data_IF_170689306151
#
_entry.id   IF_170689306151
#
_cell.length_a   1.000
_cell.length_b   1.000
_cell.length_c   1.000
_cell.angle_alpha   90.00
_cell.angle_beta   90.00
_cell.angle_gamma   90.00
#
_symmetry.space_group_name_H-M   'P 1'
#
loop_
_entity.id
_entity.type
_entity.pdbx_description
1 polymer ?
#
# COMPACT_ATOMS: atom_id res chain seq x y z
N UNK A 1 21.01 7.61 8.05
CA UNK A 1 20.16 7.19 8.84
C UNK A 1 20.72 8.69 9.57
N UNK A 2 19.53 9.98 9.63
CA UNK A 2 19.85 10.92 10.74
C UNK A 2 19.71 10.80 12.15
N UNK A 3 20.88 11.55 12.96
CA UNK A 3 21.33 11.18 13.55
C UNK A 3 19.79 12.16 14.60
N UNK A 4 19.16 11.89 15.30
CA UNK A 4 18.16 11.98 16.52
C UNK A 4 16.65 11.76 16.38
N UNK A 5 16.86 10.30 15.73
CA UNK A 5 15.12 9.98 15.07
C UNK A 5 15.08 8.55 16.35
N UNK A 6 14.30 8.70 17.05
CA UNK A 6 13.92 7.18 17.88
C UNK A 6 14.11 6.00 17.11
N UNK A 7 15.22 5.29 17.25
CA UNK A 7 14.92 3.80 16.36
C UNK A 7 14.36 2.72 16.56
N UNK A 8 13.34 3.15 16.10
CA UNK A 8 12.16 1.92 16.91
C UNK A 8 12.46 0.25 16.41
N UNK A 9 12.94 -0.73 17.51
CA UNK A 9 13.06 -2.29 16.81
C UNK A 9 12.80 -2.47 16.19
N UNK A 10 11.73 -2.37 15.49
CA UNK A 10 10.81 -3.03 15.14
C UNK A 10 11.27 -2.63 13.34
N UNK A 11 11.81 -1.46 13.36
CA UNK A 11 11.55 -0.48 11.92
C UNK A 11 13.11 -0.98 11.27
N UNK A 12 13.32 -1.64 10.37
CA UNK A 12 14.19 -1.67 9.41
C UNK A 12 14.59 -0.47 8.09
N UNK A 13 15.95 -0.67 7.47
CA UNK A 13 15.84 0.11 6.67
C UNK A 13 15.09 -0.22 5.37
N UNK A 14 14.68 -1.25 4.64
CA UNK A 14 13.91 -2.22 4.34
C UNK A 14 12.22 -1.22 4.05
N UNK A 15 11.77 -0.99 5.41
CA UNK A 15 10.83 -0.33 5.89
C UNK A 15 10.76 1.10 5.55
N UNK A 16 11.65 2.00 5.72
CA UNK A 16 11.92 2.90 5.08
C UNK A 16 11.79 3.30 4.08
N UNK A 17 12.51 2.18 2.90
CA UNK A 17 12.81 2.67 1.46
C UNK A 17 11.05 2.51 0.93
N UNK A 18 10.86 1.13 1.24
CA UNK A 18 9.27 1.41 1.66
C UNK A 18 8.05 2.32 1.56
N UNK A 19 8.00 2.71 2.65
CA UNK A 19 7.38 4.20 3.23
C UNK A 19 7.61 4.95 1.80
N UNK A 20 9.43 5.49 1.66
CA UNK A 20 9.56 6.57 0.71
C UNK A 20 8.66 5.95 -0.95
N UNK A 21 8.67 4.73 -1.31
CA UNK A 21 8.28 4.16 -2.73
C UNK A 21 6.65 4.46 -1.91
N UNK A 22 5.89 4.17 -1.68
CA UNK A 22 4.78 4.19 -1.31
C UNK A 22 4.09 5.77 -0.98
N UNK A 23 4.37 6.70 -0.47
CA UNK A 23 4.53 7.67 -0.58
C UNK A 23 4.75 8.48 -1.61
N UNK A 24 5.32 8.02 -2.78
CA UNK A 24 5.58 8.29 -3.78
C UNK A 24 4.18 8.40 -4.73
N UNK A 25 4.27 7.04 -4.53
CA UNK A 25 2.76 6.68 -5.55
C UNK A 25 1.88 7.27 -5.12
N UNK A 26 1.75 7.22 -3.60
CA UNK A 26 0.25 8.29 -3.11
C UNK A 26 0.08 9.58 -3.48
N UNK A 27 1.29 10.39 -3.60
CA UNK A 27 1.73 11.99 -3.84
C UNK A 27 1.67 11.81 -5.37
N UNK A 28 1.42 11.02 -6.19
CA UNK A 28 1.80 11.60 -7.48
C UNK A 28 0.30 10.89 -8.68
N UNK A 29 -0.09 9.34 -8.18
CA UNK A 29 -1.28 8.54 -8.86
C UNK A 29 -2.01 8.54 -7.99
N UNK A 30 -2.34 9.15 -6.76
CA UNK A 30 -3.75 8.91 -6.11
C UNK A 30 -4.34 10.60 -5.53
N UNK A 31 -3.36 10.72 -4.55
CA UNK A 31 -3.66 12.27 -4.24
C UNK A 31 -4.21 13.20 -5.00
N UNK A 32 -3.36 13.71 -5.84
CA UNK A 32 -4.15 14.58 -6.63
C UNK A 32 -5.72 14.48 -7.44
N UNK A 33 -6.01 13.18 -7.57
CA UNK A 33 -7.23 12.63 -8.00
C UNK A 33 -8.19 12.38 -7.41
N UNK A 34 -8.01 11.66 -5.86
CA UNK A 34 -9.29 11.59 -4.75
C UNK A 34 -10.53 12.18 -4.86
N UNK A 35 -9.96 13.69 -4.81
CA UNK A 35 -11.49 14.50 -5.05
C UNK A 35 -12.27 14.10 -6.18
N UNK A 36 -12.11 13.83 -7.36
CA UNK A 36 -12.68 13.46 -8.39
C UNK A 36 -13.71 12.14 -8.76
N UNK A 37 -12.58 11.23 -7.85
CA UNK A 37 -13.11 9.74 -7.89
C UNK A 37 -14.47 9.59 -6.57
N UNK A 38 -14.13 10.17 -5.55
CA UNK A 38 -15.07 10.71 -4.16
C UNK A 38 -16.38 11.14 -4.73
N UNK A 39 -16.22 12.71 -5.66
CA UNK A 39 -17.31 12.71 -6.31
C UNK A 39 -18.38 12.21 -7.85
N UNK A 40 -17.13 11.31 -7.88
CA UNK A 40 -17.62 10.16 -8.80
C UNK A 40 -18.05 9.20 -8.49
N UNK A 41 -17.91 8.52 -7.13
CA UNK A 41 -17.90 7.30 -6.40
C UNK A 41 -17.93 6.14 -7.05
N UNK A 42 -16.61 6.35 -7.71
CA UNK A 42 -15.95 5.69 -8.66
C UNK A 42 -14.21 5.61 -8.84
N UNK A 43 -13.73 4.82 -8.74
CA UNK A 43 -12.31 4.10 -8.73
C UNK A 43 -11.98 3.76 -10.21
N UNK A 44 -11.49 4.83 -10.73
CA UNK A 44 -10.88 4.20 -12.42
C UNK A 44 -10.36 2.94 -12.10
N UNK A 45 -10.66 2.10 -13.38
CA UNK A 45 -10.00 0.73 -13.47
C UNK A 45 -8.71 0.56 -13.68
N UNK A 46 -7.84 1.55 -14.32
CA UNK A 46 -6.54 1.42 -14.67
C UNK A 46 -5.38 1.54 -13.16
N UNK A 47 -6.10 2.25 -12.16
CA UNK A 47 -5.50 2.07 -10.60
C UNK A 47 -5.36 1.18 -10.20
N UNK A 48 -5.92 0.00 -10.55
CA UNK A 48 -6.13 -1.04 -10.06
C UNK A 48 -4.95 -2.01 -10.34
N UNK A 49 -4.69 -1.86 -12.03
CA UNK A 49 -3.37 -2.10 -12.39
C UNK A 49 -1.68 -1.58 -12.39
N UNK A 50 -1.87 -0.11 -11.95
CA UNK A 50 -1.21 0.90 -11.25
C UNK A 50 -0.34 -0.07 -9.97
N UNK A 51 -1.77 0.04 -9.03
CA UNK A 51 -1.53 -0.05 -7.48
C UNK A 51 -1.02 -1.97 -7.99
N UNK A 52 -1.26 -2.50 -8.49
CA UNK A 52 -0.62 -4.28 -8.64
C UNK A 52 0.78 -3.97 -8.95
N UNK A 53 1.24 -3.46 -9.51
CA UNK A 53 2.17 -2.99 -10.33
C UNK A 53 3.41 -2.23 -9.54
N UNK A 54 2.85 -1.44 -8.34
CA UNK A 54 3.51 -1.01 -7.99
C UNK A 54 3.83 -1.30 -6.56
N UNK A 55 3.29 -2.46 -6.54
CA UNK A 55 3.20 -3.62 -5.32
C UNK A 55 3.01 -3.25 -4.13
N UNK A 56 1.54 -2.31 -4.24
CA UNK A 56 0.69 -2.13 -3.67
C UNK A 56 -0.92 -3.32 -2.92
N UNK A 57 -1.05 -3.88 -4.48
CA UNK A 57 -1.85 -5.15 -3.90
C UNK A 57 -1.68 -6.01 -3.30
N UNK A 58 -0.57 -6.87 -3.65
CA UNK A 58 0.31 -7.76 -3.24
C UNK A 58 0.67 -7.55 -1.54
N UNK A 59 1.07 -5.89 -1.05
CA UNK A 59 1.14 -6.19 -0.12
C UNK A 59 0.63 -5.80 1.02
N UNK A 60 -0.87 -5.71 0.78
CA UNK A 60 -2.15 -5.98 1.90
C UNK A 60 -2.83 -6.97 1.97
N UNK A 61 -2.08 -8.15 1.71
CA UNK A 61 -2.90 -9.59 1.95
C UNK A 61 -2.09 -10.37 2.71
N UNK A 62 -1.24 -9.69 3.75
CA UNK A 62 -0.28 -10.39 4.96
C UNK A 62 1.07 -10.85 4.02
N UNK A 63 1.56 -12.40 4.44
CA UNK A 63 2.32 -13.02 3.72
C UNK A 63 2.62 -12.22 2.24
N UNK A 64 3.71 -12.30 1.60
CA UNK A 64 4.00 -11.66 0.30
C UNK A 64 3.48 -12.76 -0.94
N UNK A 65 2.30 -12.71 -1.45
CA UNK A 65 1.32 -13.32 -2.59
C UNK A 65 2.37 -14.41 -3.36
N UNK A 66 3.69 -14.70 -3.63
CA UNK A 66 4.70 -15.14 -4.95
C UNK A 66 4.14 -15.96 -5.64
N UNK A 67 2.93 -16.49 -5.50
CA UNK A 67 2.22 -17.15 -6.71
C UNK A 67 1.48 -16.24 -7.15
N UNK A 68 1.11 -15.47 -6.84
CA UNK A 68 0.70 -14.35 -7.63
C UNK A 68 1.23 -13.20 -7.96
N UNK A 69 1.91 -12.29 -7.60
CA UNK A 69 2.70 -11.27 -7.51
C UNK A 69 4.22 -11.30 -7.75
N UNK A 70 4.67 -12.53 -8.21
CA UNK A 70 5.90 -13.15 -7.95
C UNK A 70 6.54 -12.63 -6.70
N UNK A 71 8.02 -12.29 -6.57
CA UNK A 71 8.83 -11.84 -5.63
C UNK A 71 8.52 -10.74 -5.02
N UNK A 72 8.50 -10.42 -3.68
CA UNK A 72 8.10 -9.19 -3.60
C UNK A 72 9.32 -8.52 -2.88
N UNK A 73 8.97 -7.40 -1.84
CA UNK A 73 10.26 -6.77 -1.80
C UNK A 73 11.17 -7.17 -0.64
N UNK A 74 12.66 -7.23 -0.49
CA UNK A 74 12.97 -7.78 0.39
C UNK A 74 12.91 -7.56 1.92
N UNK A 75 12.66 -9.01 2.80
CA UNK A 75 12.34 -8.97 3.85
C UNK A 75 11.11 -8.23 4.36
N UNK A 76 10.02 -8.42 3.63
CA UNK A 76 8.80 -7.94 3.60
C UNK A 76 8.34 -8.39 4.93
N UNK A 77 7.61 -7.97 5.59
CA UNK A 77 6.60 -8.17 7.16
C UNK A 77 5.42 -7.56 7.11
N UNK A 78 5.41 -7.66 8.32
CA UNK A 78 3.79 -6.98 8.47
C UNK A 78 4.03 -5.40 8.57
N UNK A 79 5.03 -5.36 9.51
CA UNK A 79 5.66 -3.87 9.45
C UNK A 79 5.36 -2.48 8.17
N UNK A 80 5.61 -3.41 6.95
CA UNK A 80 5.78 -2.91 5.54
C UNK A 80 4.29 -2.86 5.13
N UNK A 81 3.68 -4.02 5.35
CA UNK A 81 1.73 -3.74 5.39
C UNK A 81 1.40 -2.50 5.71
N UNK A 82 1.48 -2.58 7.75
CA UNK A 82 1.20 -1.38 8.29
C UNK A 82 1.67 -0.22 7.29
N UNK A 83 2.61 -0.25 6.81
CA UNK A 83 3.05 1.26 6.57
C UNK A 83 2.56 1.34 5.23
N UNK A 84 2.33 0.60 4.52
CA UNK A 84 1.22 0.92 3.00
C UNK A 84 0.22 1.62 3.70
N UNK A 85 -0.72 0.50 4.55
CA UNK A 85 -1.75 1.38 5.11
C UNK A 85 -1.66 2.37 5.63
N UNK A 86 -1.08 3.02 5.97
CA UNK A 86 -0.89 4.61 7.08
C UNK A 86 -0.61 5.39 5.77
N UNK A 87 0.59 4.76 4.57
CA UNK A 87 0.98 5.91 4.02
C UNK A 87 -0.36 6.27 2.98
N UNK A 88 -1.12 4.90 2.71
CA UNK A 88 -2.50 5.43 1.61
C UNK A 88 -3.29 5.99 2.41
N UNK A 89 -3.28 5.81 3.66
CA UNK A 89 -4.35 7.20 4.38
C UNK A 89 -4.08 8.19 4.26
N UNK A 90 -3.10 8.78 3.95
CA UNK A 90 -2.62 9.99 4.04
C UNK A 90 -3.44 11.40 2.79
N UNK A 91 -4.06 10.23 1.75
CA UNK A 91 -5.05 10.99 0.31
C UNK A 91 -5.98 11.27 1.30
N UNK A 92 -6.59 11.23 2.25
CA UNK A 92 -7.56 11.49 2.88
C UNK A 92 -8.90 11.27 2.28
N UNK A 93 -8.77 10.16 1.69
CA UNK A 93 -9.76 9.64 1.33
C UNK A 93 -10.79 7.81 1.38
N UNK A 94 -11.74 8.03 1.84
CA UNK A 94 -11.76 6.71 3.08
C UNK A 94 -12.05 5.84 1.82
N UNK A 95 -12.98 6.60 0.45
CA UNK A 95 -13.11 5.70 -0.76
C UNK A 95 -12.30 5.18 -2.04
N UNK A 96 -10.90 6.02 -2.06
CA UNK A 96 -9.73 5.27 -2.24
C UNK A 96 -9.19 3.73 -1.18
N UNK A 97 -9.22 4.17 0.11
CA UNK A 97 -8.77 3.28 1.20
C UNK A 97 -9.35 1.94 0.92
N UNK A 98 -10.88 2.08 1.21
CA UNK A 98 -12.21 0.83 0.74
C UNK A 98 -11.53 0.00 -0.33
N UNK A 99 -11.66 1.22 -1.35
CA UNK A 99 -12.32 0.99 -2.82
C UNK A 99 -11.30 0.13 -3.56
N UNK A 100 -9.59 0.76 -3.27
CA UNK A 100 -8.63 -0.07 -3.85
C UNK A 100 -7.60 -1.07 -3.17
N UNK A 101 -7.85 -1.06 -1.43
CA UNK A 101 -7.12 -1.90 -0.78
C UNK A 101 -7.96 -2.55 -0.11
N UNK A 102 -8.59 -2.06 1.04
CA UNK A 102 -8.97 -2.83 2.08
C UNK A 102 -9.92 -3.99 0.93
N UNK A 103 -10.53 -3.73 0.63
CA UNK A 103 -11.93 -5.00 0.15
C UNK A 103 -10.78 -6.13 -0.40
N UNK A 104 -9.61 -6.27 -0.92
CA UNK A 104 -8.54 -7.78 -1.24
C UNK A 104 -8.02 -8.00 -0.23
N UNK A 105 -7.80 -6.89 1.08
CA UNK A 105 -7.12 -7.29 2.58
C UNK A 105 -7.75 -8.15 3.29
N UNK A 106 -9.26 -8.09 2.97
CA UNK A 106 -10.24 -8.41 3.68
C UNK A 106 -10.72 -9.61 3.14
N UNK A 107 -11.23 -9.81 1.73
CA UNK A 107 -11.38 -10.75 0.62
C UNK A 107 -10.35 -12.07 0.38
N UNK A 108 -9.34 -11.27 0.51
CA UNK A 108 -8.27 -12.66 0.37
C UNK A 108 -7.85 -13.57 0.79
N UNK A 109 -7.34 -13.11 2.11
CA UNK A 109 -6.47 -14.16 2.90
C UNK A 109 -7.49 -15.40 3.07
N UNK A 110 -8.55 -15.60 3.00
CA UNK A 110 -9.25 -17.04 3.13
C UNK A 110 -9.34 -17.90 1.48
N UNK A 111 -8.32 -17.07 1.03
CA UNK A 111 -7.69 -18.14 -0.03
C UNK A 111 -6.80 -18.53 -0.36
N UNK A 112 -5.93 -17.52 0.52
CA UNK A 112 -4.32 -17.72 0.73
C UNK A 112 -4.07 -18.63 1.81
N UNK A 113 -4.86 -19.23 2.23
CA UNK A 113 -4.88 -19.98 3.91
C UNK A 113 -6.13 -21.12 3.87
#
# INVERSE_FOLDING_TARGET
VREGAYNSPYYKETHLAFRAKVREFVDKEITPFCRQWDDAKRLPRELFEKAYRAGLLPGVVGPWPTEFAGPGPKDYDYFHELILIDEICRCGSGGVVWGLVEGLQIGFPPILN
#
